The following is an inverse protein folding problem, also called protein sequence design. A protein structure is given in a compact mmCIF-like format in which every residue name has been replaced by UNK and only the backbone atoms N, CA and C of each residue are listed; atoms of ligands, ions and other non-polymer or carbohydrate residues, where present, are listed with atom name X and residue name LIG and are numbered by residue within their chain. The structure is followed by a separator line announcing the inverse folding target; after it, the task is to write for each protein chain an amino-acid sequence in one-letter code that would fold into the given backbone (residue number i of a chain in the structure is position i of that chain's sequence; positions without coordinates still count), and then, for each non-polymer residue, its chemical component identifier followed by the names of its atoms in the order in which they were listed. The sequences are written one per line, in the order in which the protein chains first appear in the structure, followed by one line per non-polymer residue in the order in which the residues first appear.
data_IF_038000173678
#
_entry.id   IF_038000173678
#
_cell.length_a   1.000
_cell.length_b   1.000
_cell.length_c   1.000
_cell.angle_alpha   90.00
_cell.angle_beta   90.00
_cell.angle_gamma   90.00
#
_symmetry.space_group_name_H-M   'P 1'
#
loop_
_entity.id
_entity.type
_entity.pdbx_description
1 polymer ?
#
# COMPACT_ATOMS: atom_id res chain seq x y z
N UNK A 1 -29.94 15.73 5.39
CA UNK A 1 -29.28 16.42 7.11
C UNK A 1 -30.30 15.48 7.93
N UNK A 2 -29.78 14.81 8.78
CA UNK A 2 -29.98 14.41 9.78
C UNK A 2 -30.47 15.97 10.96
N UNK A 3 -31.50 15.49 11.92
CA UNK A 3 -32.65 16.69 13.14
C UNK A 3 -31.41 17.74 13.24
N UNK A 4 -30.18 18.01 13.39
CA UNK A 4 -29.50 18.91 14.24
C UNK A 4 -28.70 19.04 13.12
N UNK A 5 -28.41 17.99 12.11
CA UNK A 5 -27.34 18.47 10.76
C UNK A 5 -25.52 18.26 11.27
N UNK A 6 -25.20 17.33 12.50
CA UNK A 6 -24.31 17.48 12.97
C UNK A 6 -23.73 16.59 13.88
N UNK A 7 -24.31 15.49 13.84
CA UNK A 7 -23.96 14.06 14.31
C UNK A 7 -23.88 13.35 13.05
N UNK A 8 -24.53 12.31 12.70
CA UNK A 8 -24.52 11.81 11.64
C UNK A 8 -23.87 12.60 10.15
N UNK A 9 -24.56 13.89 9.77
CA UNK A 9 -23.84 14.13 9.03
C UNK A 9 -21.96 14.57 9.31
N UNK A 10 -21.76 15.09 10.35
CA UNK A 10 -20.39 14.68 10.88
C UNK A 10 -19.51 13.26 10.04
N UNK A 11 -20.48 12.43 11.00
CA UNK A 11 -19.57 11.15 10.44
C UNK A 11 -19.57 10.68 9.03
N UNK A 12 -20.67 11.31 8.13
CA UNK A 12 -20.75 10.51 6.58
C UNK A 12 -19.68 11.98 5.93
N UNK A 13 -19.40 12.98 6.37
CA UNK A 13 -18.44 13.80 5.87
C UNK A 13 -16.51 13.58 6.19
N UNK A 14 -16.40 12.98 7.55
CA UNK A 14 -15.67 12.08 7.87
C UNK A 14 -15.60 11.36 6.98
N UNK A 15 -16.69 10.21 6.80
CA UNK A 15 -15.92 9.14 5.97
C UNK A 15 -15.86 9.45 4.55
N UNK A 16 -16.73 10.49 4.13
CA UNK A 16 -16.49 10.27 2.80
C UNK A 16 -14.90 11.52 2.00
N UNK A 17 -14.74 12.55 3.33
CA UNK A 17 -13.27 12.98 3.33
C UNK A 17 -12.13 11.57 3.42
N UNK A 18 -11.87 10.77 4.59
CA UNK A 18 -10.95 9.69 4.35
C UNK A 18 -10.88 8.41 3.10
N UNK A 19 -12.58 8.56 2.92
CA UNK A 19 -12.55 7.54 2.02
C UNK A 19 -11.50 7.76 0.60
N UNK A 20 -11.46 9.11 0.10
CA UNK A 20 -10.95 9.55 -0.93
C UNK A 20 -9.21 9.74 -0.46
N UNK A 21 -9.24 9.75 0.56
CA UNK A 21 -7.67 10.36 1.21
C UNK A 21 -7.07 8.80 1.16
N UNK A 22 -7.72 7.52 1.97
CA UNK A 22 -7.18 6.36 1.79
C UNK A 22 -6.82 5.62 0.31
N UNK A 23 -7.76 6.24 -0.66
CA UNK A 23 -7.58 6.06 -2.23
C UNK A 23 -6.39 6.57 -2.66
N UNK A 24 -6.01 7.97 -1.95
CA UNK A 24 -5.16 8.83 -3.03
C UNK A 24 -3.82 8.79 -2.50
N UNK A 25 -4.08 8.42 -1.29
CA UNK A 25 -2.50 8.65 -0.50
C UNK A 25 -1.74 6.89 -0.12
N UNK A 26 -0.30 6.92 0.17
CA UNK A 26 0.21 6.07 0.35
C UNK A 26 -0.40 5.50 2.27
N UNK A 27 0.09 4.11 2.26
CA UNK A 27 0.15 3.36 3.25
C UNK A 27 0.67 3.93 4.55
N UNK A 28 2.07 4.81 3.98
CA UNK A 28 2.77 5.47 5.31
C UNK A 28 2.32 6.52 5.33
N UNK A 29 1.27 7.34 4.49
CA UNK A 29 0.99 8.61 5.17
C UNK A 29 -0.12 8.17 6.64
N UNK A 30 -0.01 9.28 7.32
CA UNK A 30 -0.49 9.36 8.71
C UNK A 30 -1.95 9.86 8.39
N UNK A 31 -2.98 8.86 9.16
CA UNK A 31 -4.37 9.38 9.14
C UNK A 31 -4.87 10.05 10.48
N UNK A 32 -4.73 11.22 11.19
CA UNK A 32 -5.49 12.23 11.97
C UNK A 32 -6.80 12.05 12.06
N UNK A 33 -7.57 11.23 12.29
CA UNK A 33 -8.81 11.34 12.88
C UNK A 33 -9.56 12.65 13.74
N UNK A 34 -8.61 12.43 14.83
CA UNK A 34 -9.08 13.51 16.12
C UNK A 34 -9.06 14.87 15.91
N UNK A 35 -7.96 15.00 14.87
CA UNK A 35 -7.53 16.52 14.37
C UNK A 35 -8.68 17.37 13.31
N UNK A 36 -9.19 16.16 12.29
CA UNK A 36 -9.75 16.23 11.29
C UNK A 36 -10.93 16.35 11.85
N UNK A 37 -11.93 15.96 12.77
CA UNK A 37 -13.05 15.72 13.96
C UNK A 37 -12.78 17.03 14.70
N UNK A 38 -11.80 17.86 15.12
CA UNK A 38 -11.75 19.01 15.78
C UNK A 38 -11.42 19.96 14.79
N UNK A 39 -11.11 20.20 13.76
CA UNK A 39 -11.27 21.18 12.45
C UNK A 39 -12.55 21.06 12.32
N UNK A 40 -13.59 19.83 11.99
CA UNK A 40 -14.68 20.50 11.38
C UNK A 40 -15.45 20.92 12.85
N UNK A 41 -15.44 20.46 13.96
CA UNK A 41 -15.80 21.54 15.16
C UNK A 41 -15.71 22.83 15.34
N UNK A 42 -14.65 23.23 14.95
CA UNK A 42 -14.12 24.61 14.76
C UNK A 42 -15.22 25.25 13.85
N UNK A 43 -15.15 24.45 11.81
CA UNK A 43 -16.47 25.05 11.35
C UNK A 43 -17.85 25.62 11.81
N UNK A 44 -18.45 23.93 12.28
CA UNK A 44 -20.07 23.83 12.56
C UNK A 44 -19.64 23.14 13.88
N UNK A 45 -20.42 23.98 15.17
CA UNK A 45 -19.59 23.39 16.54
C UNK A 45 -20.36 21.77 16.38
N UNK A 46 -19.96 20.73 17.42
CA UNK A 46 -20.69 19.73 17.86
C UNK A 46 -20.83 18.26 16.58
N UNK A 47 -19.64 18.87 15.65
CA UNK A 47 -19.58 17.84 14.18
C UNK A 47 -19.51 16.47 14.95
N UNK A 48 -19.78 15.13 14.94
CA UNK A 48 -19.49 14.13 15.60
C UNK A 48 -20.25 14.01 16.85
N UNK A 49 -21.22 13.64 16.91
CA UNK A 49 -21.81 13.99 18.61
C UNK A 49 -21.76 13.13 19.40
N UNK A 50 -21.63 11.56 19.18
CA UNK A 50 -21.60 10.61 20.51
C UNK A 50 -20.39 9.27 19.96
N UNK A 51 -19.76 9.26 21.07
CA UNK A 51 -18.54 8.42 21.33
C UNK A 51 -18.87 7.10 19.82
N UNK A 52 -20.20 6.53 19.83
CA UNK A 52 -20.29 5.59 18.49
C UNK A 52 -19.93 6.21 17.55
N UNK A 53 -20.10 7.09 17.65
CA UNK A 53 -20.14 7.58 15.50
C UNK A 53 -18.38 8.06 15.41
N UNK A 54 -18.00 8.08 16.24
CA UNK A 54 -16.27 8.80 16.56
C UNK A 54 -16.04 7.02 16.04
N UNK A 55 -16.11 6.14 16.67
CA UNK A 55 -15.50 4.87 16.80
C UNK A 55 -15.81 3.96 15.74
N UNK A 56 -17.42 4.44 14.97
CA UNK A 56 -17.61 4.01 13.71
C UNK A 56 -16.91 4.67 12.57
N UNK A 57 -16.01 5.91 12.66
CA UNK A 57 -15.15 6.34 11.80
C UNK A 57 -13.95 5.89 11.69
N UNK A 58 -13.55 5.47 13.05
CA UNK A 58 -12.28 4.84 12.95
C UNK A 58 -12.52 3.42 12.84
N UNK A 59 -13.72 2.20 12.73
CA UNK A 59 -13.37 1.04 12.65
C UNK A 59 -13.47 1.02 10.95
N UNK A 60 -14.35 1.97 10.46
CA UNK A 60 -14.36 2.20 8.51
C UNK A 60 -13.07 2.26 8.06
N UNK A 61 -12.46 3.66 8.75
CA UNK A 61 -10.92 3.86 8.36
C UNK A 61 -10.39 2.46 8.24
N UNK A 62 -9.86 1.85 9.81
CA UNK A 62 -9.15 1.11 9.30
C UNK A 62 -9.60 -0.17 8.43
N UNK A 63 -10.79 -0.39 8.48
CA UNK A 63 -11.13 -1.83 7.79
C UNK A 63 -10.66 -1.52 6.54
N UNK A 64 -10.36 -0.39 5.75
CA UNK A 64 -9.92 0.57 4.26
C UNK A 64 -8.60 -0.02 4.04
N UNK A 65 -8.16 0.71 5.30
CA UNK A 65 -6.58 0.60 4.80
C UNK A 65 -6.38 -0.85 5.50
N UNK A 66 -6.70 -1.71 5.68
CA UNK A 66 -6.33 -3.44 5.95
C UNK A 66 -6.98 -3.66 4.51
N UNK A 67 -8.21 -3.12 3.84
CA UNK A 67 -8.05 -3.54 2.58
C UNK A 67 -7.05 -3.72 1.26
N UNK A 68 -6.60 -1.85 1.24
CA UNK A 68 -5.56 -1.59 0.95
C UNK A 68 -4.70 -2.18 0.96
N UNK A 69 -3.84 -2.41 2.14
CA UNK A 69 -2.46 -3.18 2.38
C UNK A 69 -2.98 -4.96 1.69
N UNK A 70 -3.91 -5.52 1.92
CA UNK A 70 -4.20 -6.85 1.43
C UNK A 70 -3.81 -6.54 -0.15
N UNK A 71 -4.97 -5.79 -0.97
CA UNK A 71 -4.43 -5.71 -2.24
C UNK A 71 -3.22 -5.31 -2.92
N UNK A 72 -2.31 -4.64 -1.89
CA UNK A 72 -0.78 -4.56 -2.69
C UNK A 72 -0.01 -5.60 -2.10
N UNK A 73 -0.27 -6.71 -1.47
CA UNK A 73 0.50 -7.81 -1.11
C UNK A 73 0.22 -9.00 -2.54
N UNK A 74 -1.05 -9.00 -2.68
CA UNK A 74 -1.88 -9.94 -3.18
C UNK A 74 -0.86 -9.11 -4.69
N UNK A 75 -1.12 -8.17 -5.67
CA UNK A 75 -0.54 -7.60 -6.21
C UNK A 75 0.96 -8.18 -6.62
N UNK A 76 1.63 -8.18 -5.55
CA UNK A 76 3.27 -8.06 -5.66
C UNK A 76 3.62 -9.97 -5.43
N UNK A 77 2.23 -10.89 -5.40
CA UNK A 77 2.18 -12.32 -5.06
C UNK A 77 2.53 -12.52 -6.36
N UNK A 78 1.59 -11.82 -6.88
CA UNK A 78 1.09 -12.14 -8.59
C UNK A 78 2.42 -11.92 -9.74
N UNK A 79 3.04 -10.57 -9.16
CA UNK A 79 4.49 -10.72 -9.75
C UNK A 79 5.53 -11.92 -9.87
N UNK A 80 5.66 -11.67 -8.32
CA UNK A 80 6.89 -12.74 -7.98
C UNK A 80 6.82 -14.32 -8.41
N UNK A 81 5.33 -14.94 -8.96
CA UNK A 81 5.03 -15.85 -9.27
C UNK A 81 5.04 -15.99 -11.05
N UNK A 82 4.92 -14.98 -11.51
CA UNK A 82 5.27 -14.54 -13.43
C UNK A 82 6.74 -14.72 -13.45
N UNK A 83 7.26 -14.26 -13.01
CA UNK A 83 8.58 -13.91 -13.07
C UNK A 83 9.69 -15.31 -12.96
N UNK A 84 9.10 -16.02 -12.03
CA UNK A 84 9.73 -17.61 -11.75
C UNK A 84 9.60 -18.22 -12.77
N UNK A 85 8.95 -18.53 -13.66
CA UNK A 85 8.60 -19.42 -14.73
C UNK A 85 9.35 -19.04 -16.13
N UNK A 86 9.66 -17.91 -16.33
CA UNK A 86 10.55 -16.96 -17.90
C UNK A 86 11.70 -17.17 -16.98
N UNK A 87 12.07 -17.56 -15.81
CA UNK A 87 13.71 -17.93 -15.24
C UNK A 87 14.27 -18.69 -15.34
N UNK A 88 12.90 -20.07 -15.87
CA UNK A 88 13.96 -21.52 -15.73
C UNK A 88 13.89 -21.61 -17.17
N UNK A 89 12.65 -21.22 -18.39
CA UNK A 89 13.19 -20.89 -19.50
C UNK A 89 14.44 -20.73 -20.34
N UNK A 90 14.82 -19.93 -19.85
CA UNK A 90 16.57 -19.98 -20.30
C UNK A 90 17.48 -20.61 -19.77
N UNK A 91 17.80 -21.21 -18.69
CA UNK A 91 18.15 -22.49 -17.98
C UNK A 91 18.65 -23.61 -19.42
N UNK A 92 17.31 -24.18 -20.09
CA UNK A 92 17.62 -25.04 -21.19
C UNK A 92 18.24 -24.74 -22.05
N UNK A 93 18.11 -23.73 -22.64
CA UNK A 93 19.26 -22.54 -23.59
C UNK A 93 20.54 -22.64 -23.57
N UNK A 94 20.92 -22.73 -22.08
CA UNK A 94 22.55 -22.77 -21.80
C UNK A 94 23.34 -23.91 -21.65
N UNK A 95 22.72 -25.56 -21.95
CA UNK A 95 23.87 -26.38 -21.10
C UNK A 95 24.49 -26.82 -23.00
N UNK A 96 23.61 -26.44 -24.31
CA UNK A 96 24.15 -27.14 -25.27
C UNK A 96 25.66 -25.70 -25.85
N UNK A 97 26.06 -25.04 -25.28
CA UNK A 97 27.32 -24.03 -25.56
C UNK A 97 28.56 -24.07 -24.92
N UNK A 98 28.55 -24.97 -23.99
CA UNK A 98 29.75 -25.17 -23.11
C UNK A 98 30.57 -26.97 -23.52
N UNK A 99 30.52 -27.18 -25.21
CA UNK A 99 31.09 -28.41 -25.83
C UNK A 99 32.08 -27.69 -26.79
N UNK A 100 33.08 -27.46 -26.13
CA UNK A 100 34.42 -27.64 -26.91
C UNK A 100 35.53 -27.23 -26.22
N UNK A 101 36.28 -28.28 -25.99
CA UNK A 101 38.10 -28.79 -25.40
C UNK A 101 39.01 -27.61 -26.04
N UNK A 102 40.04 -27.32 -25.05
CA UNK A 102 40.71 -26.19 -25.73
C UNK A 102 42.49 -26.00 -24.46
N UNK A 103 43.16 -27.01 -24.73
CA UNK A 103 44.22 -26.71 -23.36
C UNK A 103 45.01 -25.48 -23.88
N UNK A 104 45.52 -24.91 -22.82
CA UNK A 104 46.93 -24.48 -22.11
C UNK A 104 47.12 -23.43 -21.05
N UNK A 105 47.85 -23.74 -19.98
CA UNK A 105 48.55 -23.02 -18.98
C UNK A 105 49.30 -21.83 -19.56
N UNK A 106 49.04 -20.69 -18.61
CA UNK A 106 50.28 -19.57 -18.47
C UNK A 106 49.60 -18.20 -17.20
N UNK A 107 50.66 -18.44 -16.18
CA UNK A 107 50.15 -16.77 -14.98
C UNK A 107 50.88 -15.71 -15.84
N UNK A 108 49.96 -14.89 -15.69
CA UNK A 108 50.59 -13.62 -15.15
C UNK A 108 49.95 -12.47 -14.20
N UNK A 109 50.37 -11.75 -13.49
CA UNK A 109 50.00 -11.20 -11.96
C UNK A 109 50.10 -9.60 -12.79
N UNK A 110 49.33 -8.71 -12.22
CA UNK A 110 48.84 -7.32 -11.62
C UNK A 110 49.09 -6.96 -13.34
N UNK A 111 47.95 -5.44 -13.81
CA UNK A 111 48.04 -3.96 -12.95
C UNK A 111 46.77 -3.15 -12.99
N UNK A 112 47.10 -2.81 -12.01
CA UNK A 112 46.23 -1.65 -11.20
C UNK A 112 46.27 -0.67 -12.64
N UNK A 113 44.64 -0.27 -11.91
CA UNK A 113 44.46 1.49 -12.73
C UNK A 113 43.70 2.10 -11.96
#
# INVERSE_FOLDING_TARGET
HCSAGVGRTGTMIALDYFTQYVEKHNLEDEIDIFDFVLLMRKHRCRMVQVESQYIFIYDAINKLVQQKIKAQEEKMNEHTSNNGLYANITQEENIYANGTVGTEKYGTVSTVN
#
